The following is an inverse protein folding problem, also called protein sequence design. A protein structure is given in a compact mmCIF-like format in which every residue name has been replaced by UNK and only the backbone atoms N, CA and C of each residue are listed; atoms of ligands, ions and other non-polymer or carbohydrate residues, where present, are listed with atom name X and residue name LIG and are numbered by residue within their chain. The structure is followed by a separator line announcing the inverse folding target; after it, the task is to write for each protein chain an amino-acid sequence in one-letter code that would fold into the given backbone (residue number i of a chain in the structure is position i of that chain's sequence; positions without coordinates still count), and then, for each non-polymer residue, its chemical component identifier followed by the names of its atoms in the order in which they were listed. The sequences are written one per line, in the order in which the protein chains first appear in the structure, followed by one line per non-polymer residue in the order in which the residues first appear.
data_IF_938100247023
#
_entry.id   IF_938100247023
#
_cell.length_a   1.000
_cell.length_b   1.000
_cell.length_c   1.000
_cell.angle_alpha   90.00
_cell.angle_beta   90.00
_cell.angle_gamma   90.00
#
_symmetry.space_group_name_H-M   'P 1'
#
loop_
_entity.id
_entity.type
_entity.pdbx_description
1 polymer ?
2 non-polymer ?
3 water ?
#
# COMPACT_ATOMS: atom_id res chain seq x y z
N UNK A 7 4.42 19.75 10.43
CA UNK A 7 2.94 19.98 10.22
C UNK A 7 2.52 20.72 8.94
N UNK A 8 3.49 21.01 8.01
CA UNK A 8 3.21 21.85 6.77
C UNK A 8 2.61 21.06 5.62
N UNK A 9 1.61 21.69 5.03
CA UNK A 9 0.97 21.22 3.83
C UNK A 9 1.39 22.11 2.66
N UNK A 10 2.17 21.57 1.80
CA UNK A 10 2.44 22.22 0.50
C UNK A 10 1.25 22.32 -0.40
N UNK A 11 1.31 23.29 -1.35
CA UNK A 11 0.42 23.27 -2.51
C UNK A 11 1.29 22.46 -3.50
N UNK A 12 0.92 21.19 -3.72
CA UNK A 12 1.65 20.28 -4.53
C UNK A 12 0.76 19.31 -5.24
N UNK A 13 0.92 19.20 -6.55
CA UNK A 13 0.07 18.35 -7.38
C UNK A 13 0.49 16.89 -7.10
N UNK A 14 -0.50 16.00 -7.18
CA UNK A 14 -0.14 14.55 -7.02
C UNK A 14 0.97 13.98 -7.87
N UNK A 15 1.12 14.38 -9.14
CA UNK A 15 2.16 13.74 -9.92
C UNK A 15 3.56 14.12 -9.41
N UNK A 16 3.72 15.37 -9.03
CA UNK A 16 4.96 15.87 -8.42
C UNK A 16 5.21 15.18 -7.06
N UNK A 17 4.18 15.15 -6.21
CA UNK A 17 4.25 14.44 -4.90
C UNK A 17 4.70 13.00 -5.08
N UNK A 18 4.20 12.27 -6.05
CA UNK A 18 4.57 10.91 -6.23
C UNK A 18 6.01 10.75 -6.66
N UNK A 19 6.47 11.69 -7.55
CA UNK A 19 7.92 11.70 -7.83
C UNK A 19 8.74 11.87 -6.54
N UNK A 20 8.31 12.82 -5.71
CA UNK A 20 9.06 13.08 -4.44
C UNK A 20 9.05 11.87 -3.47
N UNK A 21 8.08 11.00 -3.63
CA UNK A 21 7.98 9.78 -2.78
C UNK A 21 9.18 8.81 -3.11
N UNK A 22 9.85 8.93 -4.29
CA UNK A 22 10.95 8.10 -4.53
C UNK A 22 10.53 6.61 -4.64
N UNK A 23 11.33 5.75 -4.01
CA UNK A 23 11.04 4.33 -3.93
C UNK A 23 10.61 4.02 -2.51
N UNK A 24 9.76 3.02 -2.36
CA UNK A 24 9.29 2.62 -1.04
C UNK A 24 9.50 1.22 -0.68
N UNK A 25 9.33 0.98 0.60
CA UNK A 25 9.46 -0.34 1.24
C UNK A 25 8.31 -0.52 2.22
N UNK A 26 7.69 -1.70 2.17
CA UNK A 26 6.59 -2.11 3.09
C UNK A 26 7.09 -2.78 4.36
N UNK A 27 6.61 -2.31 5.46
CA UNK A 27 6.74 -2.98 6.75
C UNK A 27 5.69 -4.11 6.86
N UNK A 28 5.87 -5.13 6.04
CA UNK A 28 4.87 -6.17 6.01
C UNK A 28 4.93 -7.18 7.15
N UNK A 29 3.82 -7.84 7.37
CA UNK A 29 3.66 -8.75 8.45
C UNK A 29 4.08 -8.24 9.80
N UNK A 30 3.78 -6.94 10.05
CA UNK A 30 3.98 -6.29 11.32
C UNK A 30 2.63 -5.85 11.85
N UNK A 31 2.29 -4.56 11.75
CA UNK A 31 1.01 -4.10 12.28
C UNK A 31 -0.16 -4.58 11.48
N UNK A 32 0.10 -5.10 10.26
CA UNK A 32 -0.90 -5.78 9.43
C UNK A 32 -1.17 -7.23 9.81
N UNK A 33 -0.39 -7.80 10.71
CA UNK A 33 -0.59 -9.19 11.11
C UNK A 33 -2.03 -9.41 11.52
N UNK A 34 -2.60 -10.50 11.01
CA UNK A 34 -4.01 -10.78 11.30
C UNK A 34 -4.11 -11.62 12.58
N UNK A 35 -3.78 -11.01 13.69
CA UNK A 35 -3.77 -11.61 15.04
C UNK A 35 -3.84 -10.49 16.03
N UNK A 36 -4.35 -10.72 17.25
CA UNK A 36 -4.33 -9.69 18.27
C UNK A 36 -2.89 -9.29 18.65
N UNK A 37 -1.91 -10.18 18.43
CA UNK A 37 -0.50 -9.98 18.76
C UNK A 37 0.22 -9.76 17.39
N UNK A 38 0.73 -8.57 17.19
CA UNK A 38 1.30 -8.23 15.92
C UNK A 38 2.67 -8.91 15.71
N UNK A 39 3.16 -9.66 16.68
CA UNK A 39 4.39 -10.50 16.50
C UNK A 39 4.05 -11.91 16.07
N UNK A 40 2.79 -12.23 15.91
CA UNK A 40 2.38 -13.60 15.70
C UNK A 40 2.83 -14.17 14.38
N UNK A 41 3.06 -13.35 13.37
CA UNK A 41 3.53 -13.73 12.07
C UNK A 41 5.04 -13.74 11.96
N UNK A 42 5.75 -13.66 13.04
CA UNK A 42 7.19 -13.92 13.02
C UNK A 42 8.08 -12.72 13.03
N UNK A 43 7.56 -11.49 13.05
CA UNK A 43 8.39 -10.34 13.07
C UNK A 43 8.38 -9.68 14.42
N UNK A 44 9.53 -9.18 14.85
CA UNK A 44 9.62 -8.51 16.15
C UNK A 44 8.86 -7.21 16.17
N UNK A 45 8.61 -6.69 17.36
CA UNK A 45 8.16 -5.33 17.51
C UNK A 45 9.04 -4.39 16.79
N UNK A 46 8.49 -3.54 15.97
CA UNK A 46 9.19 -2.62 15.11
C UNK A 46 9.90 -1.59 15.98
N UNK A 47 11.12 -1.28 15.60
CA UNK A 47 11.93 -0.26 16.30
C UNK A 47 12.41 0.79 15.36
N UNK A 48 12.82 1.94 15.90
CA UNK A 48 13.40 2.98 15.09
C UNK A 48 14.68 2.49 14.44
N UNK A 49 15.48 1.69 15.10
CA UNK A 49 16.68 1.16 14.54
C UNK A 49 16.47 0.38 13.24
N UNK A 50 15.34 -0.32 13.14
CA UNK A 50 14.94 -0.95 11.92
C UNK A 50 14.64 0.05 10.82
N UNK A 51 13.73 0.95 11.14
CA UNK A 51 13.39 1.96 10.14
C UNK A 51 14.56 2.80 9.69
N UNK A 52 15.51 3.08 10.58
CA UNK A 52 16.70 3.80 10.23
C UNK A 52 17.46 3.11 9.09
N UNK A 53 17.53 1.77 9.11
CA UNK A 53 18.22 1.08 8.06
C UNK A 53 17.50 1.20 6.72
N UNK A 54 16.18 1.20 6.74
CA UNK A 54 15.36 1.37 5.50
C UNK A 54 15.72 2.71 4.90
N UNK A 55 15.73 3.80 5.70
CA UNK A 55 16.07 5.11 5.20
C UNK A 55 17.52 5.18 4.79
N UNK A 56 18.46 4.58 5.47
CA UNK A 56 19.86 4.67 5.09
C UNK A 56 20.13 4.04 3.78
N UNK A 57 19.36 3.00 3.43
CA UNK A 57 19.48 2.28 2.13
C UNK A 57 18.98 3.15 1.01
N UNK A 58 18.17 4.15 1.29
CA UNK A 58 17.73 5.09 0.29
C UNK A 58 16.24 5.09 -0.09
N UNK A 59 15.48 4.22 0.61
CA UNK A 59 14.04 4.30 0.46
C UNK A 59 13.53 5.62 0.98
N UNK A 60 12.68 6.26 0.24
CA UNK A 60 12.11 7.53 0.62
C UNK A 60 10.70 7.44 1.25
N UNK A 61 10.07 6.29 1.02
CA UNK A 61 8.68 6.05 1.46
C UNK A 61 8.61 4.74 2.25
N UNK A 62 8.04 4.80 3.46
CA UNK A 62 7.62 3.67 4.23
C UNK A 62 6.14 3.45 4.07
N UNK A 63 5.73 2.25 3.61
CA UNK A 63 4.33 1.90 3.68
C UNK A 63 4.14 1.04 4.99
N UNK A 64 3.22 1.52 5.80
CA UNK A 64 2.94 1.02 7.14
C UNK A 64 1.54 0.44 7.13
N UNK A 65 1.46 -0.83 6.65
CA UNK A 65 0.10 -1.43 6.60
C UNK A 65 -0.36 -1.81 8.02
N UNK A 66 -1.63 -1.52 8.25
CA UNK A 66 -2.14 -1.77 9.62
C UNK A 66 -3.46 -2.48 9.46
N UNK A 67 -3.62 -3.54 10.22
CA UNK A 67 -4.89 -4.29 10.38
C UNK A 67 -5.50 -3.80 11.68
N UNK A 68 -6.73 -3.37 11.62
CA UNK A 68 -7.40 -2.69 12.75
C UNK A 68 -8.37 -3.61 13.47
N UNK A 69 -8.81 -4.70 12.86
CA UNK A 69 -9.91 -5.56 13.38
C UNK A 69 -9.77 -5.92 14.85
N UNK A 70 -8.60 -6.30 15.26
CA UNK A 70 -8.49 -6.79 16.62
C UNK A 70 -8.45 -5.67 17.63
N UNK A 71 -8.55 -4.43 17.20
CA UNK A 71 -8.48 -3.24 18.05
C UNK A 71 -9.65 -2.35 17.90
N UNK A 72 -10.76 -2.75 17.31
CA UNK A 72 -11.95 -1.96 17.13
C UNK A 72 -13.02 -2.54 18.01
N UNK A 73 -13.68 -1.68 18.76
CA UNK A 73 -14.75 -2.09 19.68
C UNK A 73 -16.07 -2.22 18.95
N UNK A 74 -17.13 -2.38 19.78
CA UNK A 74 -18.48 -2.61 19.28
C UNK A 74 -19.11 -1.34 18.66
N UNK A 75 -20.04 -1.53 17.72
CA UNK A 75 -20.83 -0.44 17.17
C UNK A 75 -21.75 0.15 18.25
N UNK A 76 -22.27 1.37 18.03
CA UNK A 76 -22.11 2.16 16.80
C UNK A 76 -20.84 3.03 16.82
N UNK A 77 -20.10 3.10 17.93
CA UNK A 77 -18.96 3.96 18.00
C UNK A 77 -17.70 3.29 17.37
N UNK A 78 -17.59 1.98 17.43
CA UNK A 78 -16.42 1.26 16.83
C UNK A 78 -15.13 1.92 17.33
N UNK A 79 -15.00 2.12 18.64
CA UNK A 79 -13.84 2.80 19.19
C UNK A 79 -12.54 2.03 18.88
N UNK A 80 -11.55 2.70 18.39
CA UNK A 80 -10.25 2.10 18.20
C UNK A 80 -9.48 2.21 19.50
N UNK A 81 -8.84 1.15 19.94
CA UNK A 81 -8.05 1.20 21.16
C UNK A 81 -6.95 2.24 21.04
N UNK A 82 -6.84 3.09 22.04
CA UNK A 82 -5.86 4.14 22.05
C UNK A 82 -4.43 3.66 21.99
N UNK A 83 -4.17 2.57 22.67
CA UNK A 83 -2.84 2.10 22.66
C UNK A 83 -2.39 1.50 21.31
N UNK A 84 -3.34 1.06 20.52
CA UNK A 84 -3.05 0.61 19.16
C UNK A 84 -2.69 1.80 18.27
N UNK A 85 -3.51 2.85 18.35
CA UNK A 85 -3.14 4.08 17.68
C UNK A 85 -1.76 4.55 18.10
N UNK A 86 -1.46 4.43 19.38
CA UNK A 86 -0.15 4.86 19.87
C UNK A 86 0.96 4.11 19.10
N UNK A 87 0.81 2.79 19.01
CA UNK A 87 1.79 1.98 18.28
C UNK A 87 1.97 2.39 16.81
N UNK A 88 0.85 2.58 16.15
CA UNK A 88 0.91 3.02 14.78
C UNK A 88 1.67 4.33 14.70
N UNK A 89 1.27 5.28 15.58
CA UNK A 89 1.90 6.59 15.56
C UNK A 89 3.41 6.53 15.81
N UNK A 90 3.79 5.70 16.75
CA UNK A 90 5.18 5.60 17.02
C UNK A 90 5.99 5.17 15.80
N UNK A 91 5.52 4.15 15.08
CA UNK A 91 6.24 3.69 13.91
C UNK A 91 6.24 4.73 12.82
N UNK A 92 5.09 5.37 12.65
CA UNK A 92 5.03 6.47 11.69
C UNK A 92 6.10 7.53 11.94
N UNK A 93 6.23 7.88 13.22
CA UNK A 93 7.26 8.88 13.61
C UNK A 93 8.63 8.38 13.41
N UNK A 94 8.92 7.09 13.53
CA UNK A 94 10.25 6.55 13.23
C UNK A 94 10.61 6.94 11.79
N UNK A 95 9.70 6.74 10.86
CA UNK A 95 9.86 7.08 9.44
C UNK A 95 9.95 8.57 9.18
N UNK A 96 9.00 9.30 9.74
CA UNK A 96 9.00 10.75 9.54
C UNK A 96 10.24 11.40 10.03
N UNK A 97 10.79 10.96 11.14
CA UNK A 97 12.10 11.44 11.71
C UNK A 97 13.26 11.18 10.82
N UNK A 98 13.16 10.21 9.90
CA UNK A 98 14.11 9.83 8.91
C UNK A 98 13.86 10.58 7.60
N UNK A 99 12.97 11.56 7.63
CA UNK A 99 12.69 12.35 6.46
C UNK A 99 11.89 11.58 5.39
N UNK A 100 11.27 10.47 5.74
CA UNK A 100 10.49 9.65 4.82
C UNK A 100 9.04 10.08 4.78
N UNK A 101 8.41 9.71 3.66
CA UNK A 101 6.97 9.68 3.54
C UNK A 101 6.48 8.41 4.29
N UNK A 102 5.25 8.47 4.76
CA UNK A 102 4.70 7.29 5.47
C UNK A 102 3.28 7.19 4.96
N UNK A 103 2.89 5.95 4.60
CA UNK A 103 1.50 5.66 4.20
C UNK A 103 0.90 4.76 5.33
N UNK A 104 -0.24 5.19 5.83
CA UNK A 104 -0.97 4.33 6.81
C UNK A 104 -2.28 3.92 6.10
N UNK A 105 -2.65 2.63 6.23
CA UNK A 105 -3.84 2.11 5.55
C UNK A 105 -4.72 1.35 6.51
N UNK A 106 -5.79 0.82 5.95
CA UNK A 106 -6.57 -0.29 6.46
C UNK A 106 -6.22 -1.52 5.66
N UNK A 107 -5.71 -2.55 6.26
CA UNK A 107 -5.07 -3.67 5.54
C UNK A 107 -5.90 -4.92 5.54
N UNK A 108 -5.76 -5.87 6.45
CA UNK A 108 -6.42 -7.21 6.38
C UNK A 108 -7.67 -7.13 7.14
N UNK A 109 -8.59 -6.28 6.71
CA UNK A 109 -9.84 -5.94 7.44
C UNK A 109 -11.06 -6.35 6.61
N UNK A 110 -10.84 -7.24 5.65
CA UNK A 110 -11.93 -7.63 4.71
C UNK A 110 -13.14 -8.23 5.45
N UNK A 111 -12.99 -8.83 6.62
CA UNK A 111 -14.11 -9.52 7.29
C UNK A 111 -15.17 -8.52 7.69
N UNK A 112 -14.86 -7.25 7.86
CA UNK A 112 -15.90 -6.24 8.21
C UNK A 112 -16.06 -5.27 7.09
N UNK A 113 -15.42 -5.59 5.94
CA UNK A 113 -15.49 -4.72 4.76
C UNK A 113 -15.89 -5.52 3.50
N UNK A 114 -16.92 -6.33 3.62
CA UNK A 114 -17.29 -7.21 2.50
C UNK A 114 -18.03 -6.42 1.47
N UNK A 115 -17.56 -6.39 0.21
CA UNK A 115 -18.13 -5.59 -0.86
C UNK A 115 -19.35 -6.29 -1.52
N UNK A 116 -20.44 -6.34 -0.78
CA UNK A 116 -21.73 -6.84 -1.31
C UNK A 116 -22.79 -5.84 -0.90
N UNK A 117 -23.87 -5.76 -1.73
CA UNK A 117 -25.01 -4.83 -1.37
C UNK A 117 -25.59 -5.20 -0.02
N UNK A 118 -25.64 -6.47 0.30
CA UNK A 118 -26.19 -7.01 1.56
C UNK A 118 -25.47 -6.40 2.73
N UNK A 119 -24.13 -6.30 2.68
CA UNK A 119 -23.34 -5.82 3.82
C UNK A 119 -23.01 -4.37 3.73
N UNK A 120 -23.15 -3.75 2.58
CA UNK A 120 -22.69 -2.36 2.37
C UNK A 120 -23.11 -1.38 3.38
N UNK A 121 -24.37 -1.42 3.79
CA UNK A 121 -24.84 -0.35 4.64
C UNK A 121 -24.13 -0.37 6.05
N UNK A 122 -23.96 -1.53 6.62
CA UNK A 122 -23.22 -1.70 7.86
C UNK A 122 -21.72 -1.39 7.68
N UNK A 123 -21.16 -1.80 6.56
CA UNK A 123 -19.72 -1.54 6.29
C UNK A 123 -19.52 -0.06 6.24
N UNK A 124 -20.39 0.68 5.54
CA UNK A 124 -20.19 2.11 5.36
C UNK A 124 -20.33 2.80 6.68
N UNK A 125 -21.18 2.34 7.56
CA UNK A 125 -21.29 2.94 8.87
C UNK A 125 -19.96 2.80 9.70
N UNK A 126 -19.46 1.56 9.73
CA UNK A 126 -18.22 1.25 10.46
C UNK A 126 -17.03 1.97 9.86
N UNK A 127 -16.91 1.96 8.56
CA UNK A 127 -15.78 2.62 7.90
C UNK A 127 -15.71 4.09 8.18
N UNK A 128 -16.87 4.74 8.17
CA UNK A 128 -16.91 6.16 8.44
C UNK A 128 -16.38 6.44 9.86
N UNK A 129 -16.79 5.65 10.83
CA UNK A 129 -16.39 5.82 12.24
C UNK A 129 -14.87 5.54 12.37
N UNK A 130 -14.37 4.46 11.73
CA UNK A 130 -12.97 4.07 11.85
C UNK A 130 -12.12 5.12 11.18
N UNK A 131 -12.37 5.55 9.94
CA UNK A 131 -11.59 6.54 9.29
C UNK A 131 -11.62 7.87 10.03
N UNK A 132 -12.79 8.25 10.56
CA UNK A 132 -12.79 9.47 11.33
C UNK A 132 -11.75 9.43 12.48
N UNK A 133 -11.72 8.32 13.17
CA UNK A 133 -10.81 8.16 14.25
C UNK A 133 -9.35 8.16 13.87
N UNK A 134 -8.99 7.45 12.80
CA UNK A 134 -7.61 7.41 12.34
C UNK A 134 -7.23 8.83 11.89
N UNK A 135 -8.11 9.45 11.09
CA UNK A 135 -7.80 10.72 10.61
C UNK A 135 -7.62 11.73 11.76
N UNK A 136 -8.48 11.69 12.78
CA UNK A 136 -8.33 12.65 13.88
C UNK A 136 -7.06 12.40 14.68
N UNK A 137 -6.61 11.15 14.82
CA UNK A 137 -5.37 10.94 15.51
C UNK A 137 -4.23 11.64 14.82
N UNK A 138 -4.22 11.57 13.48
CA UNK A 138 -3.14 12.05 12.70
C UNK A 138 -3.27 13.43 12.06
N UNK A 139 -4.32 14.13 12.48
CA UNK A 139 -4.74 15.36 11.80
C UNK A 139 -3.75 16.46 11.74
N UNK A 140 -2.86 16.56 12.70
CA UNK A 140 -1.90 17.69 12.71
C UNK A 140 -0.66 17.37 11.96
N UNK A 141 -0.45 16.13 11.48
CA UNK A 141 0.75 15.77 10.73
C UNK A 141 0.74 16.48 9.37
N UNK A 142 1.90 16.79 8.90
CA UNK A 142 2.08 17.43 7.60
C UNK A 142 2.03 16.42 6.45
N UNK A 143 2.31 16.86 5.27
CA UNK A 143 1.94 16.13 4.06
C UNK A 143 2.90 14.97 3.69
N UNK A 144 3.91 14.70 4.53
CA UNK A 144 4.64 13.50 4.35
C UNK A 144 3.85 12.28 4.87
N UNK A 145 2.80 12.51 5.63
CA UNK A 145 1.91 11.40 6.02
C UNK A 145 0.75 11.35 5.05
N UNK A 146 0.56 10.14 4.53
CA UNK A 146 -0.42 9.84 3.48
C UNK A 146 -1.37 8.78 4.03
N UNK A 147 -2.66 8.96 3.76
CA UNK A 147 -3.62 7.89 4.11
C UNK A 147 -3.96 7.05 2.89
N UNK A 148 -4.07 5.78 3.05
CA UNK A 148 -4.53 4.81 1.99
C UNK A 148 -5.78 4.17 2.50
N UNK A 149 -6.92 4.43 1.89
CA UNK A 149 -8.23 4.16 2.54
C UNK A 149 -8.51 2.66 2.73
N UNK A 150 -8.11 1.82 1.73
CA UNK A 150 -8.31 0.38 1.80
C UNK A 150 -7.24 -0.35 1.04
N UNK A 151 -6.81 -1.50 1.42
CA UNK A 151 -5.66 -2.16 0.83
C UNK A 151 -6.03 -2.84 -0.48
N UNK A 152 -6.69 -3.97 -0.39
CA UNK A 152 -7.09 -4.85 -1.53
C UNK A 152 -8.56 -5.19 -1.36
N UNK A 153 -9.44 -4.20 -1.29
CA UNK A 153 -10.86 -4.47 -0.92
C UNK A 153 -11.51 -5.37 -2.00
N UNK A 154 -12.09 -6.46 -1.54
CA UNK A 154 -12.52 -7.54 -2.47
C UNK A 154 -13.38 -8.49 -1.72
N UNK A 155 -14.03 -9.41 -2.47
CA UNK A 155 -14.81 -10.46 -1.85
C UNK A 155 -14.03 -11.77 -1.83
N UNK A 156 -13.42 -12.07 -0.72
CA UNK A 156 -12.54 -13.19 -0.66
C UNK A 156 -13.31 -14.52 -0.84
N UNK A 157 -12.71 -15.39 -1.62
CA UNK A 157 -13.26 -16.76 -1.78
C UNK A 157 -14.20 -16.86 -2.95
N UNK A 158 -14.28 -15.87 -3.82
CA UNK A 158 -15.15 -15.84 -4.95
C UNK A 158 -14.35 -16.03 -6.26
N UNK A 159 -14.96 -16.51 -7.32
CA UNK A 159 -14.19 -16.76 -8.51
C UNK A 159 -13.51 -15.49 -9.07
N UNK A 160 -14.15 -14.32 -8.99
CA UNK A 160 -13.60 -13.09 -9.56
C UNK A 160 -12.70 -12.34 -8.57
N UNK A 161 -12.43 -12.88 -7.41
CA UNK A 161 -11.62 -12.20 -6.38
C UNK A 161 -10.38 -11.55 -6.93
N UNK A 162 -9.62 -12.29 -7.72
CA UNK A 162 -8.34 -11.80 -8.28
C UNK A 162 -8.43 -11.45 -9.74
N UNK A 163 -9.66 -11.30 -10.24
CA UNK A 163 -9.96 -10.98 -11.64
C UNK A 163 -10.76 -9.70 -11.88
N UNK A 164 -10.66 -8.82 -10.86
CA UNK A 164 -11.37 -7.57 -10.92
C UNK A 164 -12.78 -7.53 -10.38
N UNK A 165 -13.20 -8.63 -9.78
CA UNK A 165 -14.50 -8.59 -9.06
C UNK A 165 -15.73 -8.73 -9.95
N UNK A 166 -16.87 -8.65 -9.33
CA UNK A 166 -18.13 -8.50 -10.08
C UNK A 166 -18.53 -7.04 -10.10
N UNK A 167 -19.55 -6.69 -10.88
CA UNK A 167 -20.00 -5.34 -10.88
C UNK A 167 -20.46 -4.87 -9.50
N UNK A 168 -21.17 -5.73 -8.81
CA UNK A 168 -21.59 -5.42 -7.46
C UNK A 168 -20.39 -5.13 -6.54
N UNK A 169 -19.36 -5.97 -6.64
CA UNK A 169 -18.18 -5.81 -5.78
C UNK A 169 -17.51 -4.52 -6.13
N UNK A 170 -17.29 -4.12 -7.38
CA UNK A 170 -16.63 -2.87 -7.73
C UNK A 170 -17.46 -1.71 -7.27
N UNK A 171 -18.79 -1.79 -7.40
CA UNK A 171 -19.68 -0.74 -6.96
C UNK A 171 -19.55 -0.53 -5.46
N UNK A 172 -19.62 -1.58 -4.70
CA UNK A 172 -19.46 -1.45 -3.29
C UNK A 172 -18.11 -0.90 -2.90
N UNK A 173 -17.04 -1.43 -3.52
CA UNK A 173 -15.73 -0.86 -3.21
C UNK A 173 -15.69 0.64 -3.48
N UNK A 174 -16.23 1.16 -4.64
CA UNK A 174 -16.28 2.55 -4.83
C UNK A 174 -17.06 3.27 -3.70
N UNK A 175 -18.16 2.68 -3.27
CA UNK A 175 -18.88 3.32 -2.18
C UNK A 175 -18.07 3.39 -0.88
N UNK A 176 -17.27 2.34 -0.65
CA UNK A 176 -16.48 2.33 0.57
C UNK A 176 -15.35 3.37 0.51
N UNK A 177 -14.78 3.57 -0.66
CA UNK A 177 -13.83 4.67 -0.82
C UNK A 177 -14.51 6.01 -0.63
N UNK A 178 -15.72 6.13 -1.13
CA UNK A 178 -16.49 7.40 -0.97
C UNK A 178 -16.68 7.72 0.51
N UNK A 179 -17.12 6.76 1.27
CA UNK A 179 -17.33 6.94 2.72
C UNK A 179 -16.00 7.35 3.35
N UNK A 180 -14.90 6.68 3.00
CA UNK A 180 -13.60 6.85 3.65
C UNK A 180 -13.00 8.17 3.32
N UNK A 181 -12.95 8.56 2.06
CA UNK A 181 -12.49 9.90 1.70
C UNK A 181 -13.31 10.98 2.38
N UNK A 182 -14.64 10.85 2.30
CA UNK A 182 -15.48 11.85 2.92
C UNK A 182 -15.18 11.96 4.41
N UNK A 183 -15.03 10.85 5.10
CA UNK A 183 -14.76 10.90 6.50
C UNK A 183 -13.43 11.64 6.79
N UNK A 184 -12.39 11.31 6.06
CA UNK A 184 -11.12 11.95 6.21
C UNK A 184 -11.26 13.46 6.00
N UNK A 185 -11.87 13.86 4.86
CA UNK A 185 -11.92 15.26 4.58
C UNK A 185 -12.78 16.04 5.60
N UNK A 186 -13.82 15.39 6.13
CA UNK A 186 -14.73 16.10 7.04
C UNK A 186 -14.02 16.44 8.31
N UNK A 187 -12.93 15.78 8.68
CA UNK A 187 -12.23 16.15 9.92
C UNK A 187 -11.51 17.45 9.80
N UNK A 188 -11.28 17.95 8.60
CA UNK A 188 -10.71 19.28 8.37
C UNK A 188 -9.29 19.39 8.74
N UNK A 189 -8.81 20.62 8.98
CA UNK A 189 -7.39 20.88 9.18
C UNK A 189 -6.61 20.32 8.04
N UNK A 190 -5.45 19.83 8.34
CA UNK A 190 -4.55 19.29 7.36
C UNK A 190 -5.18 18.14 6.59
N UNK A 191 -6.17 17.48 7.14
CA UNK A 191 -6.83 16.40 6.49
C UNK A 191 -7.72 16.79 5.31
N UNK A 192 -7.99 18.10 5.19
CA UNK A 192 -8.73 18.58 4.02
C UNK A 192 -7.86 18.50 2.75
N UNK A 193 -6.53 18.52 2.90
CA UNK A 193 -5.55 18.64 1.83
C UNK A 193 -4.64 17.41 1.65
N UNK A 194 -4.62 16.54 2.68
CA UNK A 194 -3.66 15.44 2.72
C UNK A 194 -3.84 14.55 1.46
N UNK A 195 -2.77 14.00 0.97
CA UNK A 195 -2.85 13.01 -0.13
C UNK A 195 -3.46 11.70 0.38
N UNK A 196 -4.43 11.17 -0.39
CA UNK A 196 -5.14 9.93 -0.08
C UNK A 196 -4.95 8.98 -1.23
N UNK A 197 -4.46 7.78 -1.04
CA UNK A 197 -4.37 6.73 -1.98
C UNK A 197 -5.60 5.88 -1.99
N UNK A 198 -6.23 5.80 -3.13
CA UNK A 198 -7.49 5.10 -3.35
C UNK A 198 -7.28 3.99 -4.34
N UNK A 199 -7.54 2.78 -3.93
CA UNK A 199 -7.34 1.58 -4.71
C UNK A 199 -8.49 1.24 -5.65
N UNK A 200 -8.14 0.52 -6.73
CA UNK A 200 -9.13 -0.22 -7.50
C UNK A 200 -9.58 -1.40 -6.65
N UNK A 201 -10.64 -2.08 -7.14
CA UNK A 201 -11.05 -3.34 -6.54
C UNK A 201 -9.82 -4.25 -6.45
N UNK A 202 -9.58 -4.75 -5.23
CA UNK A 202 -8.49 -5.68 -4.96
C UNK A 202 -7.11 -5.06 -5.17
N UNK A 203 -7.03 -3.76 -5.39
CA UNK A 203 -5.83 -3.10 -5.95
C UNK A 203 -5.42 -3.74 -7.24
N UNK A 204 -6.39 -4.30 -7.99
CA UNK A 204 -6.19 -4.97 -9.26
C UNK A 204 -5.87 -4.02 -10.38
N UNK A 205 -5.15 -4.62 -11.34
CA UNK A 205 -4.87 -3.92 -12.63
C UNK A 205 -5.73 -4.56 -13.73
N UNK A 206 -6.62 -5.46 -13.42
CA UNK A 206 -7.57 -6.05 -14.41
C UNK A 206 -8.28 -4.87 -15.06
N UNK A 207 -8.57 -5.01 -16.39
CA UNK A 207 -9.19 -3.91 -17.13
C UNK A 207 -10.57 -3.48 -16.58
N UNK A 208 -11.36 -4.42 -16.10
CA UNK A 208 -12.67 -4.05 -15.53
C UNK A 208 -12.54 -3.23 -14.25
N UNK A 209 -11.49 -3.55 -13.47
CA UNK A 209 -11.23 -2.78 -12.25
C UNK A 209 -10.76 -1.36 -12.64
N UNK A 210 -9.87 -1.25 -13.66
CA UNK A 210 -9.41 0.03 -14.18
C UNK A 210 -10.54 0.92 -14.73
N UNK A 211 -11.46 0.24 -15.44
CA UNK A 211 -12.49 0.99 -16.15
C UNK A 211 -13.57 1.50 -15.17
N UNK A 212 -13.83 0.72 -14.09
CA UNK A 212 -14.88 1.05 -13.14
C UNK A 212 -14.42 1.91 -11.97
N UNK A 213 -13.16 2.24 -11.88
CA UNK A 213 -12.64 3.00 -10.77
C UNK A 213 -13.19 4.40 -10.74
N UNK A 214 -13.59 4.88 -9.59
CA UNK A 214 -14.07 6.21 -9.37
C UNK A 214 -13.32 6.89 -8.26
N UNK A 215 -12.88 8.10 -8.47
CA UNK A 215 -12.26 8.91 -7.42
C UNK A 215 -13.38 9.72 -6.73
N UNK A 216 -13.61 9.52 -5.43
CA UNK A 216 -14.66 10.23 -4.73
C UNK A 216 -14.57 11.72 -4.93
N UNK A 217 -15.67 12.26 -5.45
CA UNK A 217 -15.82 13.71 -5.63
C UNK A 217 -14.89 14.33 -6.65
N UNK A 218 -14.19 13.52 -7.42
CA UNK A 218 -13.09 14.03 -8.20
C UNK A 218 -11.94 14.69 -7.45
N UNK A 219 -11.83 14.32 -6.17
CA UNK A 219 -10.89 14.91 -5.22
C UNK A 219 -9.51 15.02 -5.83
N UNK A 220 -9.00 16.25 -5.94
CA UNK A 220 -7.80 16.46 -6.64
C UNK A 220 -6.55 15.95 -5.91
N UNK A 221 -6.68 15.65 -4.63
CA UNK A 221 -5.58 15.12 -3.81
C UNK A 221 -5.67 13.62 -3.60
N UNK A 222 -6.36 12.93 -4.46
CA UNK A 222 -6.39 11.49 -4.50
C UNK A 222 -5.42 10.96 -5.47
N UNK A 223 -4.56 10.04 -5.07
CA UNK A 223 -3.60 9.21 -5.83
C UNK A 223 -4.15 7.81 -6.02
N UNK A 224 -3.92 7.21 -7.21
CA UNK A 224 -4.38 5.87 -7.44
C UNK A 224 -3.40 4.90 -6.83
N UNK A 225 -3.95 3.88 -6.16
CA UNK A 225 -3.21 2.71 -5.61
C UNK A 225 -3.53 1.44 -6.39
N UNK A 226 -2.53 0.78 -6.92
CA UNK A 226 -2.65 -0.54 -7.51
C UNK A 226 -1.48 -1.35 -7.02
N UNK A 227 -1.67 -2.66 -7.01
CA UNK A 227 -0.64 -3.61 -6.71
C UNK A 227 -0.48 -4.49 -7.93
N UNK A 228 0.72 -4.85 -8.32
CA UNK A 228 0.97 -5.72 -9.50
C UNK A 228 2.21 -6.55 -9.33
N UNK A 229 2.01 -7.75 -8.85
CA UNK A 229 3.09 -8.69 -8.68
C UNK A 229 3.40 -9.42 -10.02
N UNK A 230 3.77 -8.62 -10.99
CA UNK A 230 3.83 -9.02 -12.39
C UNK A 230 5.25 -9.48 -12.72
N UNK A 231 5.40 -10.70 -13.31
CA UNK A 231 4.35 -11.66 -13.65
C UNK A 231 4.08 -12.63 -12.53
N UNK A 232 2.83 -12.94 -12.24
CA UNK A 232 2.55 -13.65 -11.03
C UNK A 232 3.16 -15.05 -10.95
N UNK A 233 3.35 -15.69 -12.09
CA UNK A 233 3.91 -17.02 -12.09
C UNK A 233 5.34 -17.06 -11.48
N UNK A 234 6.08 -16.01 -11.74
CA UNK A 234 7.43 -15.75 -11.17
C UNK A 234 7.32 -15.14 -9.77
N UNK A 235 6.45 -14.19 -9.58
CA UNK A 235 6.44 -13.39 -8.35
C UNK A 235 5.73 -14.02 -7.17
N UNK A 236 4.59 -14.66 -7.45
CA UNK A 236 3.72 -15.22 -6.43
C UNK A 236 3.70 -16.71 -6.35
N UNK A 237 3.51 -17.35 -7.47
CA UNK A 237 3.28 -18.80 -7.41
C UNK A 237 4.55 -19.63 -7.29
N UNK A 238 5.66 -19.10 -7.76
CA UNK A 238 6.90 -19.87 -7.79
C UNK A 238 6.93 -21.00 -8.83
N UNK A 239 5.96 -20.96 -9.77
CA UNK A 239 5.81 -21.96 -10.81
C UNK A 239 6.79 -21.69 -11.95
N UNK A 240 7.24 -20.45 -12.09
CA UNK A 240 8.25 -20.11 -13.05
C UNK A 240 9.35 -19.47 -12.22
N UNK A 241 10.60 -19.89 -12.39
CA UNK A 241 11.66 -19.31 -11.54
C UNK A 241 12.64 -18.48 -12.29
N UNK A 242 12.46 -18.40 -13.59
CA UNK A 242 13.29 -17.59 -14.40
C UNK A 242 12.57 -16.37 -14.90
N UNK A 243 13.34 -15.32 -15.06
CA UNK A 243 12.84 -14.07 -15.58
C UNK A 243 13.96 -13.35 -16.25
N UNK A 244 13.67 -12.80 -17.44
CA UNK A 244 14.52 -11.86 -18.10
C UNK A 244 14.65 -11.94 -19.63
N UNK A 245 13.75 -12.69 -20.24
CA UNK A 245 13.69 -12.77 -21.76
C UNK A 245 13.14 -11.44 -22.31
N UNK A 246 13.29 -11.15 -23.62
CA UNK A 246 12.62 -9.97 -24.17
C UNK A 246 11.14 -10.08 -24.07
N UNK A 247 10.56 -11.26 -24.14
CA UNK A 247 9.15 -11.44 -24.06
C UNK A 247 8.70 -11.03 -22.61
N UNK A 248 9.51 -11.41 -21.62
CA UNK A 248 9.26 -11.07 -20.17
C UNK A 248 9.27 -9.55 -20.03
N UNK A 249 10.26 -8.87 -20.57
CA UNK A 249 10.38 -7.46 -20.51
C UNK A 249 9.20 -6.78 -21.17
N UNK A 250 8.93 -7.13 -22.43
CA UNK A 250 7.77 -6.64 -23.15
C UNK A 250 6.41 -6.82 -22.40
N UNK A 251 6.16 -7.98 -21.82
CA UNK A 251 4.95 -8.22 -21.09
C UNK A 251 4.85 -7.31 -19.85
N UNK A 252 5.96 -7.09 -19.17
CA UNK A 252 5.92 -6.19 -17.99
C UNK A 252 5.75 -4.73 -18.36
N UNK A 253 6.34 -4.32 -19.47
CA UNK A 253 6.18 -2.98 -19.91
C UNK A 253 4.72 -2.79 -20.40
N UNK A 254 4.10 -3.82 -20.99
CA UNK A 254 2.72 -3.70 -21.44
C UNK A 254 1.80 -3.51 -20.25
N UNK A 255 2.05 -4.26 -19.16
CA UNK A 255 1.30 -4.09 -17.88
C UNK A 255 1.40 -2.66 -17.38
N UNK A 256 2.64 -2.18 -17.26
CA UNK A 256 2.89 -0.87 -16.72
C UNK A 256 2.28 0.23 -17.62
N UNK A 257 2.34 -0.01 -18.96
CA UNK A 257 1.77 0.94 -19.95
C UNK A 257 0.23 1.01 -19.91
N UNK A 258 -0.42 -0.13 -19.60
CA UNK A 258 -1.84 -0.17 -19.34
C UNK A 258 -2.26 0.76 -18.18
N UNK A 259 -1.49 0.63 -17.09
CA UNK A 259 -1.71 1.45 -15.88
C UNK A 259 -1.44 2.93 -16.19
N UNK A 260 -0.31 3.23 -16.84
CA UNK A 260 0.01 4.59 -17.25
C UNK A 260 -1.05 5.20 -18.17
N UNK A 261 -1.38 4.40 -19.19
CA UNK A 261 -2.36 4.92 -20.20
C UNK A 261 -3.72 5.28 -19.62
N UNK A 262 -4.19 4.45 -18.68
CA UNK A 262 -5.51 4.66 -18.07
C UNK A 262 -5.41 5.81 -17.07
N UNK A 263 -4.54 5.68 -16.06
CA UNK A 263 -4.55 6.63 -14.94
C UNK A 263 -3.80 7.92 -15.22
N UNK A 264 -2.58 7.80 -15.65
CA UNK A 264 -1.74 8.95 -15.83
C UNK A 264 -2.15 9.80 -17.06
N UNK A 265 -2.33 9.13 -18.17
CA UNK A 265 -2.67 9.83 -19.46
C UNK A 265 -4.18 10.09 -19.46
N UNK A 266 -5.01 9.09 -19.52
CA UNK A 266 -6.43 9.37 -19.66
C UNK A 266 -7.04 10.12 -18.46
N UNK A 267 -6.71 9.73 -17.21
CA UNK A 267 -7.40 10.23 -16.01
C UNK A 267 -6.67 11.41 -15.35
N UNK A 268 -5.47 11.76 -15.80
CA UNK A 268 -4.61 12.75 -15.15
C UNK A 268 -4.42 12.55 -13.64
N UNK A 269 -4.12 11.29 -13.34
CA UNK A 269 -3.89 10.89 -11.95
C UNK A 269 -2.50 10.33 -11.80
N UNK A 270 -1.93 10.44 -10.60
CA UNK A 270 -0.65 9.82 -10.27
C UNK A 270 -0.94 8.44 -9.64
N UNK A 271 0.03 7.57 -9.77
CA UNK A 271 -0.05 6.19 -9.35
C UNK A 271 1.08 5.83 -8.42
N UNK A 272 0.66 5.13 -7.32
CA UNK A 272 1.65 4.43 -6.40
C UNK A 272 1.41 2.94 -6.49
N UNK A 273 2.43 2.23 -6.91
CA UNK A 273 2.45 0.79 -6.94
C UNK A 273 2.80 0.32 -5.53
N UNK A 274 1.77 0.25 -4.71
CA UNK A 274 1.96 0.18 -3.25
C UNK A 274 2.41 -1.21 -2.81
N UNK A 275 2.32 -2.21 -3.67
CA UNK A 275 2.98 -3.47 -3.49
C UNK A 275 3.37 -4.04 -4.82
N UNK A 276 4.52 -4.70 -4.83
CA UNK A 276 5.04 -5.56 -5.90
C UNK A 276 6.22 -6.28 -5.32
N UNK A 277 6.81 -7.21 -6.09
CA UNK A 277 8.00 -7.92 -5.75
C UNK A 277 7.93 -9.36 -6.10
N UNK A 278 8.95 -10.11 -5.73
CA UNK A 278 8.97 -11.55 -6.05
C UNK A 278 9.31 -12.34 -4.85
N UNK A 279 8.74 -13.50 -4.72
CA UNK A 279 9.07 -14.43 -3.65
C UNK A 279 10.40 -15.14 -4.02
N UNK A 280 11.10 -15.57 -3.02
CA UNK A 280 12.32 -16.26 -3.22
C UNK A 280 12.06 -17.66 -3.79
N UNK A 281 12.61 -17.96 -4.96
CA UNK A 281 12.46 -19.31 -5.56
C UNK A 281 13.81 -19.88 -6.02
N UNK A 282 14.80 -19.84 -5.16
CA UNK A 282 16.14 -20.38 -5.43
C UNK A 282 16.66 -19.76 -6.69
N UNK A 283 16.45 -18.43 -6.84
CA UNK A 283 16.64 -17.73 -8.08
C UNK A 283 17.13 -16.30 -7.93
N UNK A 284 18.24 -16.10 -7.18
CA UNK A 284 18.64 -14.74 -6.84
C UNK A 284 18.95 -13.87 -8.02
N UNK A 285 19.61 -14.40 -9.07
CA UNK A 285 19.98 -13.55 -10.18
C UNK A 285 18.75 -13.02 -10.97
N UNK A 286 17.80 -13.90 -11.12
CA UNK A 286 16.61 -13.49 -11.85
C UNK A 286 15.72 -12.57 -10.98
N UNK A 287 15.64 -12.77 -9.67
CA UNK A 287 14.94 -11.84 -8.80
C UNK A 287 15.53 -10.45 -8.91
N UNK A 288 16.88 -10.39 -8.92
CA UNK A 288 17.56 -9.16 -9.03
C UNK A 288 17.29 -8.46 -10.38
N UNK A 289 17.41 -9.22 -11.48
CA UNK A 289 17.10 -8.69 -12.81
C UNK A 289 15.69 -8.15 -12.90
N UNK A 290 14.74 -8.88 -12.37
CA UNK A 290 13.34 -8.49 -12.37
C UNK A 290 13.16 -7.20 -11.53
N UNK A 291 13.78 -7.11 -10.32
CA UNK A 291 13.66 -5.93 -9.47
C UNK A 291 14.19 -4.71 -10.15
N UNK A 292 15.39 -4.87 -10.72
CA UNK A 292 16.04 -3.75 -11.42
C UNK A 292 15.13 -3.19 -12.53
N UNK A 293 14.60 -4.13 -13.33
CA UNK A 293 13.83 -3.76 -14.54
C UNK A 293 12.45 -3.13 -14.17
N UNK A 294 11.84 -3.79 -13.17
CA UNK A 294 10.51 -3.32 -12.71
C UNK A 294 10.61 -1.88 -12.19
N UNK A 295 11.58 -1.71 -11.23
CA UNK A 295 11.70 -0.45 -10.55
C UNK A 295 12.04 0.68 -11.59
N UNK A 296 12.96 0.38 -12.51
CA UNK A 296 13.36 1.33 -13.58
C UNK A 296 12.10 1.68 -14.41
N UNK A 297 11.30 0.67 -14.75
CA UNK A 297 10.12 0.86 -15.59
C UNK A 297 9.10 1.77 -14.92
N UNK A 298 8.96 1.58 -13.58
CA UNK A 298 8.10 2.45 -12.81
C UNK A 298 8.67 3.85 -12.75
N UNK A 299 9.96 4.00 -12.45
CA UNK A 299 10.57 5.31 -12.33
C UNK A 299 10.45 6.10 -13.67
N UNK A 300 10.61 5.44 -14.80
CA UNK A 300 10.48 6.09 -16.11
C UNK A 300 9.09 6.59 -16.38
N UNK A 301 8.08 5.99 -15.80
CA UNK A 301 6.71 6.35 -15.91
C UNK A 301 6.21 7.28 -14.80
N UNK A 302 7.02 7.58 -13.78
CA UNK A 302 6.59 8.47 -12.72
C UNK A 302 5.73 7.75 -11.67
N UNK A 303 5.75 6.46 -11.71
CA UNK A 303 5.00 5.60 -10.74
C UNK A 303 5.95 5.30 -9.60
N UNK A 304 5.46 5.49 -8.35
CA UNK A 304 6.29 5.17 -7.15
C UNK A 304 6.20 3.66 -6.85
N UNK A 305 7.30 2.92 -6.93
CA UNK A 305 7.30 1.49 -6.62
C UNK A 305 7.56 1.26 -5.12
N UNK A 306 6.78 0.37 -4.51
CA UNK A 306 6.91 0.03 -3.06
C UNK A 306 7.00 -1.48 -2.94
N UNK A 307 8.23 -1.96 -2.72
CA UNK A 307 8.45 -3.38 -2.58
C UNK A 307 7.75 -3.98 -1.37
N UNK A 308 7.05 -5.13 -1.49
CA UNK A 308 6.46 -5.87 -0.39
C UNK A 308 7.48 -6.68 0.33
N UNK A 309 7.72 -6.35 1.61
CA UNK A 309 8.71 -7.10 2.44
C UNK A 309 7.98 -7.65 3.64
N UNK A 310 7.84 -8.97 3.77
CA UNK A 310 7.15 -9.57 4.87
C UNK A 310 8.00 -10.05 5.97
N UNK A 311 9.29 -9.74 5.92
CA UNK A 311 10.22 -10.12 7.00
C UNK A 311 10.78 -11.46 6.85
N UNK A 312 10.24 -12.30 6.00
CA UNK A 312 10.61 -13.73 5.90
C UNK A 312 11.53 -13.90 4.69
N UNK A 313 12.79 -14.20 4.97
CA UNK A 313 13.82 -14.30 3.92
C UNK A 313 13.51 -15.35 2.89
N UNK A 314 12.74 -16.34 3.27
CA UNK A 314 12.35 -17.36 2.30
C UNK A 314 11.21 -16.97 1.39
N UNK A 315 10.62 -15.80 1.62
CA UNK A 315 9.49 -15.29 0.89
C UNK A 315 9.89 -13.92 0.33
N UNK A 316 9.42 -12.79 0.91
CA UNK A 316 9.61 -11.47 0.39
C UNK A 316 10.59 -10.60 1.17
N UNK A 317 11.13 -11.15 2.26
CA UNK A 317 11.97 -10.37 3.12
C UNK A 317 13.36 -10.14 2.52
N UNK A 318 13.70 -8.90 2.31
CA UNK A 318 15.02 -8.48 1.87
C UNK A 318 15.85 -7.79 2.94
N UNK A 319 15.19 -7.37 4.01
CA UNK A 319 15.84 -6.78 5.21
C UNK A 319 15.66 -7.75 6.38
N UNK A 320 16.74 -7.97 7.17
CA UNK A 320 16.67 -8.79 8.31
C UNK A 320 16.40 -7.93 9.56
N UNK A 321 15.16 -7.93 10.02
CA UNK A 321 14.75 -7.10 11.18
C UNK A 321 15.40 -7.54 12.48
N UNK A 322 15.82 -8.77 12.55
CA UNK A 322 16.44 -9.26 13.81
C UNK A 322 17.92 -8.91 13.93
N UNK A 323 18.61 -8.75 12.82
CA UNK A 323 20.04 -8.44 12.87
C UNK A 323 20.38 -7.08 12.32
N UNK A 324 19.40 -6.37 11.73
CA UNK A 324 19.62 -5.09 11.12
C UNK A 324 20.51 -5.09 9.90
N UNK A 325 20.78 -6.24 9.33
CA UNK A 325 21.46 -6.40 8.07
C UNK A 325 20.47 -6.64 6.96
N UNK A 326 20.88 -6.44 5.71
CA UNK A 326 20.11 -6.81 4.55
C UNK A 326 20.40 -8.20 4.17
N UNK A 327 19.37 -9.02 3.97
CA UNK A 327 19.51 -10.35 3.41
C UNK A 327 19.91 -10.23 1.92
N UNK A 328 19.23 -9.34 1.20
CA UNK A 328 19.40 -9.12 -0.21
C UNK A 328 19.63 -7.67 -0.59
N UNK A 329 20.78 -7.14 -0.15
CA UNK A 329 21.01 -5.73 -0.35
C UNK A 329 20.94 -5.30 -1.82
N UNK A 330 21.32 -6.21 -2.73
CA UNK A 330 21.35 -5.81 -4.13
C UNK A 330 19.96 -5.59 -4.70
N UNK A 331 18.93 -6.31 -4.19
CA UNK A 331 17.54 -6.01 -4.55
C UNK A 331 17.21 -4.61 -4.12
N UNK A 332 17.51 -4.34 -2.83
CA UNK A 332 17.20 -3.00 -2.31
C UNK A 332 17.84 -1.89 -3.15
N UNK A 333 19.12 -2.13 -3.42
CA UNK A 333 19.88 -1.11 -4.17
C UNK A 333 19.33 -0.95 -5.57
N UNK A 334 18.86 -2.03 -6.17
CA UNK A 334 18.29 -1.98 -7.52
C UNK A 334 17.01 -1.21 -7.55
N UNK A 335 16.24 -1.23 -6.47
CA UNK A 335 15.02 -0.50 -6.37
C UNK A 335 15.20 1.01 -6.14
N UNK A 336 16.18 1.36 -5.30
CA UNK A 336 16.35 2.75 -4.96
C UNK A 336 17.25 3.53 -5.92
N UNK A 337 18.15 2.87 -6.66
CA UNK A 337 19.09 3.65 -7.53
C UNK A 337 18.34 4.40 -8.62
#
# INVERSE_FOLDING_TARGET
HHHHHHGNMREIAPKEFVLDMGAGWNLGNAMDTYNSDETAWGNPLTTKAMIDEIAKMGFKTLRLPVTWKFHIGEGPDYLIEANWLDKVEAIANFALENEMYVIINIHHDETWILPTYEKADEVKDELSKVWTQIANRFKTYGDYLIFETLNEPRHKGTPEEWKGGTQEGRDAVNQYHQVSVDAIRATGGNNAKRKIMVSTYAASTASNALNDYLVPNGDKNVIVSVHSYFPYQFCLDGTDSTWGTEADKTALLAELDKIRDKFIVEDNRAVVMGEWGSTFSDNPEDRLAHAEFYARACAERGICPIWWDNGNVDEFGIFNRNTLEWNYPEIAEAIVK
#
